data_IF_190163344855
#
_entry.id   IF_190163344855
#
_cell.length_a   1.000
_cell.length_b   1.000
_cell.length_c   1.000
_cell.angle_alpha   90.00
_cell.angle_beta   90.00
_cell.angle_gamma   90.00
#
_symmetry.space_group_name_H-M   'P 1'
#
loop_
_entity.id
_entity.type
_entity.pdbx_description
1 polymer ?
#
# COMPACT_ATOMS: atom_id res chain seq x y z
N UNK A 1 14.94 -39.45 -22.56
CA UNK A 1 14.09 -39.51 -24.00
C UNK A 1 12.78 -40.32 -23.77
N UNK A 2 11.80 -39.43 -23.49
CA UNK A 2 11.39 -38.25 -23.90
C UNK A 2 10.19 -37.60 -23.02
N UNK A 3 9.94 -36.43 -22.73
CA UNK A 3 8.97 -35.98 -21.81
C UNK A 3 7.65 -35.50 -23.51
N UNK A 4 6.62 -35.98 -22.94
CA UNK A 4 5.32 -35.74 -24.02
C UNK A 4 4.65 -34.42 -23.52
N UNK A 5 4.65 -33.40 -24.21
CA UNK A 5 4.09 -31.98 -23.89
C UNK A 5 2.27 -32.31 -24.79
N UNK A 6 1.80 -32.01 -23.80
CA UNK A 6 0.12 -31.95 -24.17
C UNK A 6 -0.28 -30.15 -23.89
N UNK A 7 -0.86 -30.18 -25.65
CA UNK A 7 -0.97 -28.78 -26.31
C UNK A 7 -2.25 -28.21 -25.08
N UNK A 8 -2.23 -27.39 -24.64
CA UNK A 8 -3.64 -26.62 -24.19
C UNK A 8 -3.60 -25.42 -25.27
N UNK A 9 -5.34 -25.42 -25.90
CA UNK A 9 -5.45 -24.99 -26.67
C UNK A 9 -5.65 -23.39 -26.27
N UNK A 10 -5.26 -22.39 -26.90
CA UNK A 10 -5.62 -20.96 -27.00
C UNK A 10 -6.88 -20.85 -26.12
N UNK A 11 -6.94 -20.26 -25.05
CA UNK A 11 -7.64 -19.72 -23.97
C UNK A 11 -7.58 -17.96 -23.86
N UNK A 12 -8.46 -17.65 -24.67
CA UNK A 12 -8.60 -15.99 -24.96
C UNK A 12 -8.68 -15.29 -23.42
N UNK A 13 -7.73 -15.15 -23.14
CA UNK A 13 -7.46 -14.04 -22.25
C UNK A 13 -8.45 -12.68 -22.23
N UNK A 14 -9.51 -12.33 -21.90
CA UNK A 14 -9.92 -11.25 -21.76
C UNK A 14 -9.45 -10.36 -20.91
N UNK A 15 -8.59 -9.11 -21.27
CA UNK A 15 -8.29 -8.14 -20.91
C UNK A 15 -9.03 -7.23 -20.02
N UNK A 16 -9.40 -7.68 -18.88
CA UNK A 16 -10.03 -6.42 -18.08
C UNK A 16 -9.66 -6.70 -16.81
N UNK A 17 -8.44 -5.84 -15.97
CA UNK A 17 -8.01 -6.61 -14.98
C UNK A 17 -7.75 -7.28 -14.56
N UNK A 18 -6.38 -8.18 -14.54
CA UNK A 18 -6.12 -9.27 -13.75
C UNK A 18 -6.60 -9.71 -12.69
N UNK A 19 -7.30 -11.01 -13.53
CA UNK A 19 -7.87 -11.83 -12.34
C UNK A 19 -7.85 -13.08 -13.15
N UNK A 20 -6.49 -13.84 -13.10
CA UNK A 20 -6.58 -14.98 -13.50
C UNK A 20 -7.18 -16.54 -13.05
N UNK A 21 -8.12 -16.47 -13.66
CA UNK A 21 -9.55 -17.70 -13.25
C UNK A 21 -8.35 -18.79 -13.87
N UNK A 22 -7.85 -20.02 -12.42
CA UNK A 22 -8.31 -21.37 -13.10
C UNK A 22 -9.17 -22.15 -12.89
N UNK A 23 -9.47 -22.83 -13.36
CA UNK A 23 -10.46 -23.66 -13.55
C UNK A 23 -10.40 -25.04 -13.34
N UNK A 24 -10.31 -25.94 -12.00
CA UNK A 24 -10.31 -27.06 -11.71
C UNK A 24 -11.55 -27.40 -11.78
N UNK A 25 -12.02 -29.10 -12.12
CA UNK A 25 -12.92 -29.86 -12.26
C UNK A 25 -13.92 -30.04 -11.11
N UNK A 26 -13.55 -29.50 -10.12
CA UNK A 26 -14.18 -30.08 -8.79
C UNK A 26 -14.93 -28.44 -8.13
N UNK A 27 -14.81 -27.54 -8.78
CA UNK A 27 -15.52 -25.96 -8.25
C UNK A 27 -14.47 -25.19 -7.94
N UNK A 28 -15.25 -23.68 -7.89
CA UNK A 28 -14.25 -22.26 -7.90
C UNK A 28 -13.26 -22.37 -6.73
N UNK A 29 -12.05 -22.54 -6.79
CA UNK A 29 -11.00 -22.56 -5.72
C UNK A 29 -10.91 -21.09 -5.59
N UNK A 30 -11.41 -19.71 -4.66
CA UNK A 30 -10.63 -18.42 -5.14
C UNK A 30 -9.07 -18.62 -4.57
N UNK A 31 -8.63 -19.34 -5.39
CA UNK A 31 -7.03 -18.51 -4.96
C UNK A 31 -6.54 -17.03 -5.08
N UNK A 32 -6.63 -16.55 -3.64
CA UNK A 32 -5.82 -15.13 -3.84
C UNK A 32 -4.83 -15.62 -3.79
N UNK A 33 -3.83 -15.52 -4.97
CA UNK A 33 -2.55 -15.66 -4.94
C UNK A 33 -2.46 -13.82 -4.50
N UNK A 34 -2.25 -13.90 -3.65
CA UNK A 34 -1.97 -12.10 -3.37
C UNK A 34 -0.23 -12.44 -3.93
N UNK A 35 -0.33 -11.42 -5.30
CA UNK A 35 1.16 -10.91 -5.69
C UNK A 35 1.76 -10.70 -4.66
N UNK A 36 2.65 -11.60 -4.02
CA UNK A 36 3.92 -10.84 -3.82
C UNK A 36 4.63 -10.22 -4.54
N UNK A 37 4.07 -9.07 -4.91
CA UNK A 37 5.08 -7.48 -5.27
C UNK A 37 5.30 -7.65 -4.00
N UNK A 38 7.03 -7.68 -3.84
CA UNK A 38 7.36 -7.42 -2.94
C UNK A 38 7.64 -5.67 -3.21
N UNK A 39 6.57 -5.67 -1.83
CA UNK A 39 6.50 -4.18 -2.54
C UNK A 39 7.36 -3.36 -1.60
N UNK A 40 8.14 -2.63 -2.33
CA UNK A 40 9.31 -1.89 -2.25
C UNK A 40 8.90 -0.95 -1.07
N UNK A 41 9.45 -1.08 0.08
CA UNK A 41 9.19 -0.51 1.70
C UNK A 41 10.00 0.54 1.16
N UNK A 42 8.77 1.88 1.40
CA UNK A 42 9.68 3.57 1.24
C UNK A 42 9.55 3.88 2.24
N UNK A 43 10.78 4.59 2.76
CA UNK A 43 10.99 5.35 4.43
C UNK A 43 9.86 6.44 4.11
N UNK A 44 9.12 6.82 4.54
CA UNK A 44 8.30 8.29 4.60
C UNK A 44 8.47 8.76 6.13
N UNK A 45 8.70 10.29 6.23
CA UNK A 45 8.56 11.31 6.98
C UNK A 45 7.22 11.96 7.22
N UNK A 46 7.19 12.06 8.90
CA UNK A 46 6.11 12.94 9.36
C UNK A 46 7.09 14.52 9.91
N UNK A 47 5.96 15.48 9.63
CA UNK A 47 7.15 16.85 10.03
C UNK A 47 5.04 17.45 10.77
N UNK A 48 5.00 17.49 12.25
CA UNK A 48 4.32 17.47 12.62
C UNK A 48 4.74 19.38 13.14
N UNK A 49 4.13 20.58 13.06
CA UNK A 49 4.30 21.98 13.14
C UNK A 49 2.82 22.34 14.09
N UNK A 50 2.91 22.18 14.92
CA UNK A 50 1.91 22.78 15.77
C UNK A 50 2.34 23.85 16.63
N UNK A 51 1.39 24.71 17.27
CA UNK A 51 1.94 26.23 17.98
C UNK A 51 2.69 25.55 19.34
N UNK A 52 2.15 24.76 19.49
CA UNK A 52 2.59 23.77 20.92
C UNK A 52 3.83 22.49 20.84
N UNK A 53 4.07 21.99 19.69
CA UNK A 53 4.91 20.97 19.27
C UNK A 53 5.51 21.19 18.23
N UNK A 54 6.40 20.83 17.59
CA UNK A 54 7.38 20.16 16.56
C UNK A 54 7.43 18.84 16.58
N UNK A 55 6.92 17.93 16.03
CA UNK A 55 7.59 16.39 15.86
C UNK A 55 8.24 15.88 14.85
N UNK A 56 9.11 15.85 14.85
CA UNK A 56 9.38 14.45 13.51
C UNK A 56 9.76 13.38 13.86
N UNK A 57 8.81 12.02 12.53
CA UNK A 57 9.04 10.88 12.85
C UNK A 57 9.22 10.28 11.09
N UNK A 58 9.64 9.19 11.32
CA UNK A 58 9.83 8.28 9.74
C UNK A 58 9.60 7.03 10.15
N UNK A 59 8.62 6.56 9.46
CA UNK A 59 8.43 5.21 9.23
C UNK A 59 8.31 4.63 7.83
N UNK A 60 8.96 3.32 7.61
CA UNK A 60 8.99 2.67 6.64
C UNK A 60 7.75 1.61 6.42
N UNK A 61 7.46 1.76 5.04
CA UNK A 61 5.75 1.32 4.54
C UNK A 61 5.56 0.75 3.23
N UNK A 62 5.00 -0.23 2.81
CA UNK A 62 4.92 -0.80 1.47
C UNK A 62 4.00 0.00 0.43
N UNK A 63 3.47 1.22 1.19
CA UNK A 63 2.63 1.91 0.70
C UNK A 63 2.38 3.65 1.30
N UNK A 64 1.99 4.62 0.86
CA UNK A 64 2.09 6.03 1.01
C UNK A 64 0.34 6.02 1.92
N UNK A 65 -0.50 5.37 2.10
CA UNK A 65 -2.02 5.42 2.82
C UNK A 65 -1.26 4.28 4.16
N UNK A 66 -0.75 3.46 4.36
CA UNK A 66 -0.58 2.50 5.13
C UNK A 66 0.45 3.55 6.21
N UNK A 67 1.50 4.26 5.78
CA UNK A 67 2.59 5.10 6.49
C UNK A 67 1.67 6.38 6.70
N UNK A 68 0.74 7.05 6.38
CA UNK A 68 -0.10 8.20 6.58
C UNK A 68 -1.25 7.60 7.34
N UNK A 69 -1.49 6.08 7.44
CA UNK A 69 -2.35 5.53 8.54
C UNK A 69 -2.05 5.61 10.02
N UNK A 70 -0.50 5.32 9.86
CA UNK A 70 0.14 5.35 11.11
C UNK A 70 0.71 6.66 11.62
N UNK A 71 1.11 7.39 11.03
CA UNK A 71 1.26 9.21 11.31
C UNK A 71 -0.04 9.56 11.57
N UNK A 72 -1.14 9.46 11.31
CA UNK A 72 -2.04 10.14 11.81
C UNK A 72 -2.68 9.62 13.34
N UNK A 73 -2.28 8.08 13.51
CA UNK A 73 -2.48 7.39 14.86
C UNK A 73 -1.42 7.88 15.55
N UNK A 74 -0.32 8.23 15.42
CA UNK A 74 0.95 9.17 15.91
C UNK A 74 0.89 9.56 16.65
N UNK A 75 -0.09 10.98 15.50
CA UNK A 75 0.02 12.02 16.06
C UNK A 75 -1.20 12.53 17.17
N UNK A 76 -2.52 11.44 16.72
CA UNK A 76 -3.87 11.28 17.82
C UNK A 76 -3.54 10.74 18.69
N UNK A 77 -2.13 10.15 19.13
CA UNK A 77 -1.71 9.19 20.43
C UNK A 77 -0.83 10.46 20.96
N UNK A 78 -0.36 11.21 20.52
CA UNK A 78 0.43 12.60 21.04
C UNK A 78 -0.60 13.58 21.40
N UNK A 79 -1.93 13.39 21.33
CA UNK A 79 -3.05 14.54 21.42
C UNK A 79 -3.08 15.85 20.94
N UNK A 80 -2.55 16.08 19.87
CA UNK A 80 -2.30 17.15 19.31
C UNK A 80 -3.16 17.59 17.84
N UNK A 81 -4.63 17.16 18.47
CA UNK A 81 -5.59 17.54 17.86
C UNK A 81 -6.21 17.30 16.14
N UNK A 82 -6.83 18.04 16.12
CA UNK A 82 -6.91 17.68 14.24
C UNK A 82 -6.03 19.06 14.00
N UNK A 83 -5.37 18.63 12.73
CA UNK A 83 -4.58 18.86 11.95
C UNK A 83 -5.06 18.72 10.82
N UNK A 84 -4.26 20.23 10.43
CA UNK A 84 -4.37 19.68 8.49
C UNK A 84 -3.33 19.03 7.83
N UNK A 85 -3.52 17.73 7.27
CA UNK A 85 -2.61 17.02 6.54
C UNK A 85 -2.01 17.07 4.86
N UNK A 86 -0.97 17.64 4.74
CA UNK A 86 -0.53 17.53 3.16
C UNK A 86 0.86 16.45 3.27
N UNK A 87 0.57 16.00 1.95
CA UNK A 87 1.66 14.79 1.55
C UNK A 87 2.56 15.00 0.27
N UNK A 88 3.71 15.32 0.76
CA UNK A 88 4.84 15.77 -0.82
C UNK A 88 5.29 14.13 -1.13
N UNK A 89 4.99 13.79 -2.35
CA UNK A 89 5.36 12.81 -3.11
C UNK A 89 6.57 12.85 -3.30
N UNK A 90 7.29 13.80 -3.60
CA UNK A 90 8.74 14.23 -4.03
C UNK A 90 9.83 14.23 -3.06
N UNK A 91 9.36 14.27 -2.09
CA UNK A 91 10.13 14.13 -0.47
C UNK A 91 9.82 12.55 0.39
N UNK A 92 8.78 12.24 -0.10
CA UNK A 92 8.00 11.15 1.08
C UNK A 92 7.86 12.19 2.17
N UNK A 93 7.18 12.60 2.19
CA UNK A 93 7.13 13.38 3.81
C UNK A 93 5.52 14.12 3.93
N UNK A 94 5.27 13.79 4.99
CA UNK A 94 3.66 13.80 5.27
C UNK A 94 3.63 15.31 6.43
N UNK A 95 3.46 16.15 6.43
CA UNK A 95 3.00 17.50 7.38
C UNK A 95 2.06 17.98 7.93
N UNK A 96 1.71 17.83 8.88
CA UNK A 96 0.49 18.03 9.76
C UNK A 96 0.81 19.84 10.39
N UNK A 97 -0.28 20.38 10.39
CA UNK A 97 -0.19 21.62 10.88
C UNK A 97 -1.04 22.00 11.97
N UNK A 98 -1.32 22.85 12.61
CA UNK A 98 -2.59 23.38 12.91
C UNK A 98 -3.62 23.84 12.30
N UNK A 99 -4.56 23.88 11.54
CA UNK A 99 -5.62 24.26 11.14
C UNK A 99 -6.16 25.85 11.61
N UNK A 100 -5.50 26.45 11.13
CA UNK A 100 -5.32 27.97 11.08
C UNK A 100 -7.08 28.43 11.79
#
# INVERSE_FOLDING_TARGET
MQQTSVAVADSLVAEYGEYNVVANADGLVYAFTEKEVAAEEQTYKLVVNSEDAQITSEYTASSVELAGQYFRDYVNNNGLGDLEWSYDPATYTFTATDGL
#
